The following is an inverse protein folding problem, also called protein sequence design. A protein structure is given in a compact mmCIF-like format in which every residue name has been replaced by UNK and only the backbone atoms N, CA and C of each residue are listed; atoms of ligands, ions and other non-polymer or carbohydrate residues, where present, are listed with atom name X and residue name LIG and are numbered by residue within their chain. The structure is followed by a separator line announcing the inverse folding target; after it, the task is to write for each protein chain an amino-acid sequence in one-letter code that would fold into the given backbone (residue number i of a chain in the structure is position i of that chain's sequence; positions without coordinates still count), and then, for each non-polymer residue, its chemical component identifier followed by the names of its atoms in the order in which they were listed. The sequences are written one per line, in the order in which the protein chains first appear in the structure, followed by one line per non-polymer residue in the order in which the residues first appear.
data_IF_449154895941
#
_entry.id   IF_449154895941
#
_cell.length_a   1.000
_cell.length_b   1.000
_cell.length_c   1.000
_cell.angle_alpha   90.00
_cell.angle_beta   90.00
_cell.angle_gamma   90.00
#
_symmetry.space_group_name_H-M   'P 1'
#
loop_
_entity.id
_entity.type
_entity.pdbx_description
1 polymer ?
#
# COMPACT_ATOMS: atom_id res chain seq x y z
N UNK A 1 -3.72 -0.55 23.68
CA UNK A 1 -2.06 -0.27 23.25
C UNK A 1 -1.78 -0.47 21.53
N UNK A 2 -1.80 0.41 21.12
CA UNK A 2 -1.53 0.10 19.44
C UNK A 2 -0.34 -0.96 19.18
N UNK A 3 -0.53 -1.29 18.02
CA UNK A 3 0.44 -2.37 17.32
C UNK A 3 1.83 -1.49 16.35
N UNK A 4 2.85 -1.99 17.11
CA UNK A 4 4.18 -1.53 16.39
C UNK A 4 4.78 -2.57 15.95
N UNK A 5 6.08 -2.04 15.02
CA UNK A 5 7.03 -2.74 14.38
C UNK A 5 7.69 -3.99 15.62
N UNK A 6 8.02 -3.10 16.65
CA UNK A 6 8.54 -4.33 18.18
C UNK A 6 8.29 -4.96 18.82
N UNK A 7 6.76 -4.63 18.70
CA UNK A 7 5.76 -5.82 19.38
C UNK A 7 5.50 -6.89 18.52
N UNK A 8 5.20 -6.53 16.86
CA UNK A 8 4.84 -7.94 16.44
C UNK A 8 6.54 -8.43 16.53
N UNK A 9 7.70 -7.85 16.07
CA UNK A 9 9.22 -8.63 16.20
C UNK A 9 9.31 -9.73 17.68
N UNK A 10 9.11 -8.88 18.85
CA UNK A 10 8.83 -9.43 19.89
C UNK A 10 7.81 -11.09 19.72
N UNK A 11 6.72 -10.96 19.56
CA UNK A 11 6.00 -11.51 19.75
C UNK A 11 5.80 -12.85 18.89
N UNK A 12 6.88 -12.49 17.11
CA UNK A 12 7.57 -13.58 16.29
C UNK A 12 8.47 -14.11 17.14
N UNK A 13 9.39 -13.67 17.61
CA UNK A 13 10.67 -14.15 18.32
C UNK A 13 10.37 -15.95 19.32
N UNK A 14 9.12 -14.62 19.99
CA UNK A 14 8.92 -15.40 21.34
C UNK A 14 7.89 -17.09 20.65
N UNK A 15 7.29 -17.29 19.67
CA UNK A 15 6.49 -18.19 18.99
C UNK A 15 7.67 -19.25 18.52
N UNK A 16 8.60 -18.08 17.77
CA UNK A 16 10.04 -19.00 17.07
C UNK A 16 10.41 -19.55 17.85
N UNK A 17 10.60 -19.61 19.28
CA UNK A 17 11.61 -19.52 20.04
C UNK A 17 10.69 -20.68 21.02
N UNK A 18 9.23 -21.20 21.18
CA UNK A 18 8.53 -21.66 21.71
C UNK A 18 8.36 -22.75 21.22
N UNK A 19 8.04 -22.95 19.78
CA UNK A 19 7.74 -23.85 18.62
C UNK A 19 8.99 -24.41 18.23
N UNK A 20 10.19 -24.19 18.51
CA UNK A 20 11.67 -24.33 17.63
C UNK A 20 10.89 -24.08 16.09
N UNK A 21 10.77 -23.17 15.46
CA UNK A 21 9.97 -22.82 14.46
C UNK A 21 10.96 -21.67 13.70
N UNK A 22 10.71 -21.35 12.74
CA UNK A 22 11.46 -20.09 11.88
C UNK A 22 9.90 -19.56 10.76
N UNK A 23 9.24 -18.96 11.46
CA UNK A 23 7.83 -18.50 10.88
C UNK A 23 8.48 -16.81 10.74
N UNK A 24 9.13 -16.18 11.28
CA UNK A 24 9.48 -14.68 11.33
C UNK A 24 10.23 -14.74 9.74
N UNK A 25 11.28 -15.53 9.68
CA UNK A 25 12.21 -15.89 8.76
C UNK A 25 11.17 -16.35 7.55
N UNK A 26 10.65 -17.07 7.77
CA UNK A 26 9.65 -17.55 6.33
C UNK A 26 8.53 -16.40 5.97
N UNK A 27 7.90 -15.65 6.85
CA UNK A 27 7.22 -14.74 6.54
C UNK A 27 7.83 -13.94 5.84
N UNK A 28 8.70 -13.41 6.37
CA UNK A 28 9.55 -12.34 5.65
C UNK A 28 10.77 -12.48 4.15
N UNK A 29 10.52 -13.79 4.30
CA UNK A 29 11.16 -13.93 3.10
C UNK A 29 10.38 -13.78 1.74
N UNK A 30 11.22 -12.37 0.57
CA UNK A 30 10.40 -12.37 -0.23
C UNK A 30 10.02 -13.31 -1.44
N UNK A 31 11.09 -14.21 -0.96
CA UNK A 31 10.53 -15.29 -2.93
C UNK A 31 9.23 -16.18 -1.86
N UNK A 32 8.52 -16.04 -1.11
CA UNK A 32 7.56 -16.60 -0.64
C UNK A 32 6.56 -15.62 -0.71
N UNK A 33 6.67 -14.45 -1.45
CA UNK A 33 5.64 -13.21 -1.72
C UNK A 33 4.62 -14.04 -2.04
N UNK A 34 4.14 -14.89 -2.95
CA UNK A 34 2.98 -14.86 -3.84
C UNK A 34 1.91 -15.58 -2.79
N UNK A 35 3.00 -16.82 -1.82
CA UNK A 35 2.18 -17.56 -0.93
C UNK A 35 1.60 -16.82 0.14
N UNK A 36 2.35 -15.76 0.47
CA UNK A 36 2.42 -15.16 1.50
C UNK A 36 0.80 -14.27 0.90
N UNK A 37 0.66 -13.69 0.07
CA UNK A 37 -0.22 -12.56 -0.81
C UNK A 37 -1.83 -13.12 -0.74
N UNK A 38 -1.35 -14.87 -1.03
CA UNK A 38 -2.95 -15.69 -0.84
C UNK A 38 -3.06 -15.89 0.36
N UNK A 39 -2.25 -16.00 1.09
CA UNK A 39 -3.01 -16.62 2.73
C UNK A 39 -2.97 -14.89 3.36
N UNK A 40 -2.80 -14.15 3.36
CA UNK A 40 -2.93 -12.86 3.91
C UNK A 40 -4.19 -11.95 3.37
N UNK A 41 -4.25 -12.60 1.87
CA UNK A 41 -5.55 -11.76 1.25
C UNK A 41 -7.18 -12.32 2.11
N UNK A 42 -7.04 -13.18 2.87
CA UNK A 42 -8.17 -13.92 3.40
C UNK A 42 -8.22 -13.11 5.02
N UNK A 43 -7.68 -12.10 5.45
CA UNK A 43 -7.71 -11.78 6.29
C UNK A 43 -7.53 -9.97 5.99
N UNK A 44 -7.83 -9.16 5.29
CA UNK A 44 -7.88 -8.20 5.37
C UNK A 44 -8.99 -7.57 5.62
N UNK A 45 -9.94 -8.22 5.76
CA UNK A 45 -11.34 -7.84 6.31
C UNK A 45 -11.49 -8.00 8.05
N UNK A 46 -10.55 -9.34 8.50
CA UNK A 46 -10.86 -9.37 9.98
C UNK A 46 -10.40 -8.90 10.59
N UNK A 47 -9.07 -7.82 10.17
CA UNK A 47 -8.60 -7.10 11.15
C UNK A 47 -8.72 -5.25 10.84
N UNK A 48 -8.64 -4.70 12.05
CA UNK A 48 -8.90 -3.39 11.68
C UNK A 48 -7.24 -3.12 10.57
N UNK A 49 -7.52 -2.17 9.66
CA UNK A 49 -7.03 -1.47 8.58
C UNK A 49 -5.79 -0.88 9.08
N UNK A 50 -5.86 -0.19 10.03
CA UNK A 50 -4.58 0.39 10.66
C UNK A 50 -3.07 -0.97 10.77
N UNK A 51 -4.08 -2.10 11.77
CA UNK A 51 -3.60 -2.85 12.28
C UNK A 51 -2.58 -3.71 11.14
N UNK A 52 -3.68 -4.28 9.82
CA UNK A 52 -2.64 -4.62 8.52
C UNK A 52 -2.00 -3.66 7.87
N UNK A 53 -2.20 -2.62 7.95
CA UNK A 53 -0.99 -1.80 7.57
C UNK A 53 0.45 -1.96 8.31
N UNK A 54 0.56 -1.93 9.68
CA UNK A 54 1.46 -2.32 10.20
C UNK A 54 2.14 -3.58 9.98
N UNK A 55 1.16 -4.55 10.09
CA UNK A 55 1.73 -5.86 9.80
C UNK A 55 2.52 -6.12 8.47
N UNK A 56 1.45 -5.05 7.26
CA UNK A 56 2.12 -5.55 6.11
C UNK A 56 3.74 -4.68 5.78
N UNK A 57 3.98 -3.43 6.65
CA UNK A 57 5.34 -2.83 6.33
C UNK A 57 6.41 -3.35 7.33
N UNK A 58 6.03 -4.43 8.26
CA UNK A 58 6.81 -5.48 8.89
C UNK A 58 7.13 -6.42 7.99
N UNK A 59 6.19 -7.09 6.96
CA UNK A 59 6.44 -8.18 6.13
C UNK A 59 7.13 -7.65 5.29
N UNK A 60 7.49 -6.81 5.03
CA UNK A 60 7.45 -6.32 3.80
C UNK A 60 9.19 -5.40 3.80
N UNK A 61 9.30 -5.21 4.85
CA UNK A 61 10.74 -4.80 5.37
C UNK A 61 11.85 -5.09 5.20
N UNK A 62 12.88 -4.63 4.35
CA UNK A 62 13.63 -4.90 3.10
C UNK A 62 13.39 -5.25 2.24
N UNK A 63 12.61 -5.75 1.63
CA UNK A 63 11.79 -6.45 0.38
C UNK A 63 12.21 -5.29 -0.61
N UNK A 64 12.25 -5.82 -2.07
CA UNK A 64 12.65 -5.44 -3.02
C UNK A 64 11.22 -4.70 -3.61
N UNK A 65 11.24 -3.62 -4.40
CA UNK A 65 10.02 -3.21 -4.81
C UNK A 65 9.68 -4.76 -5.79
N UNK A 66 10.08 -4.83 -6.51
CA UNK A 66 9.37 -6.51 -7.75
C UNK A 66 8.55 -7.10 -6.51
N UNK A 67 9.15 -7.11 -5.41
CA UNK A 67 8.27 -8.15 -4.89
C UNK A 67 7.03 -7.50 -4.01
N UNK A 68 7.09 -6.84 -3.69
CA UNK A 68 6.09 -5.82 -3.04
C UNK A 68 4.87 -5.53 -3.95
N UNK A 69 5.40 -5.26 -5.41
CA UNK A 69 4.35 -5.06 -6.10
C UNK A 69 3.97 -6.70 -6.57
N UNK A 70 4.38 -7.55 -6.42
CA UNK A 70 3.75 -9.05 -6.88
C UNK A 70 2.50 -9.40 -5.81
N UNK A 71 3.34 -9.12 -4.39
CA UNK A 71 2.37 -9.10 -2.75
C UNK A 71 0.96 -8.20 -3.41
N UNK A 72 1.21 -6.91 -3.32
CA UNK A 72 0.43 -6.04 -3.26
C UNK A 72 -0.97 -6.24 -4.72
N UNK A 73 -0.51 -7.42 -5.37
CA UNK A 73 -1.51 -7.04 -7.16
C UNK A 73 -2.11 -8.43 -6.53
N UNK A 74 -1.26 -9.35 -6.08
CA UNK A 74 -2.31 -10.69 -5.74
C UNK A 74 -3.29 -10.46 -4.49
N UNK A 75 -2.81 -10.25 -3.54
CA UNK A 75 -3.37 -9.57 -2.77
C UNK A 75 -4.75 -8.65 -2.43
N UNK A 76 -4.15 -7.54 -2.60
CA UNK A 76 -5.19 -6.47 -2.77
C UNK A 76 -5.82 -5.50 -3.98
N UNK A 77 -4.85 -6.33 -5.11
CA UNK A 77 -5.47 -5.61 -6.67
C UNK A 77 -6.27 -6.17 -7.65
N UNK A 78 -5.99 -7.71 -7.92
CA UNK A 78 -6.53 -8.16 -8.24
C UNK A 78 -8.23 -8.31 -8.33
N UNK A 79 -8.84 -8.40 -7.28
CA UNK A 79 -10.13 -8.06 -6.84
C UNK A 79 -10.63 -6.68 -6.33
N UNK A 80 -10.11 -5.51 -6.46
CA UNK A 80 -9.91 -4.45 -6.12
C UNK A 80 -11.35 -3.62 -5.69
N UNK A 81 -12.46 -4.53 -6.81
CA UNK A 81 -13.69 -3.40 -6.31
C UNK A 81 -14.31 -4.11 -5.32
N UNK A 82 -14.06 -5.43 -4.94
CA UNK A 82 -14.75 -5.68 -3.39
C UNK A 82 -13.77 -4.81 -2.46
N UNK A 83 -14.43 -4.00 -1.72
CA UNK A 83 -13.80 -3.59 -0.32
C UNK A 83 -13.20 -2.47 -0.83
N UNK A 84 -13.25 -1.74 -2.03
CA UNK A 84 -12.49 -1.25 -2.63
C UNK A 84 -11.48 0.17 -1.34
N UNK A 85 -12.19 0.58 -0.57
CA UNK A 85 -12.26 1.78 0.38
C UNK A 85 -10.83 1.07 1.38
N UNK A 86 -11.09 -0.12 1.47
CA UNK A 86 -10.13 -0.64 2.81
C UNK A 86 -8.86 -0.72 1.92
N UNK A 87 -9.20 -1.17 0.79
CA UNK A 87 -7.44 -1.80 0.27
C UNK A 87 -6.98 -0.74 -0.45
N UNK A 88 -7.75 0.53 -0.53
CA UNK A 88 -7.14 1.35 -0.82
C UNK A 88 -6.46 2.11 0.19
N UNK A 89 -6.73 1.92 1.36
CA UNK A 89 -6.23 2.55 2.96
C UNK A 89 -5.15 1.93 2.85
N UNK A 90 -5.30 0.70 3.06
CA UNK A 90 -4.09 -0.35 3.47
C UNK A 90 -2.91 -0.05 1.98
N UNK A 91 -3.38 0.07 1.19
CA UNK A 91 -2.05 0.23 -0.34
C UNK A 91 -1.41 1.79 0.05
N UNK A 92 -2.42 2.92 0.37
CA UNK A 92 -1.62 3.93 0.95
C UNK A 92 -0.86 3.90 2.10
N UNK A 93 -0.80 3.74 3.02
CA UNK A 93 -0.59 2.88 3.86
C UNK A 93 0.66 2.40 3.94
N UNK A 94 0.90 1.58 3.05
CA UNK A 94 2.29 1.01 2.20
C UNK A 94 2.74 1.67 1.50
N UNK A 95 2.46 2.91 0.87
CA UNK A 95 3.74 3.30 0.18
C UNK A 95 3.80 4.72 0.68
N UNK A 96 2.99 5.10 1.77
CA UNK A 96 2.84 6.81 1.90
C UNK A 96 4.30 7.28 2.80
N UNK A 97 5.35 6.32 2.91
CA UNK A 97 6.41 6.91 3.45
C UNK A 97 7.80 6.70 2.01
N UNK A 98 7.39 6.14 0.94
CA UNK A 98 7.84 5.66 -0.25
C UNK A 98 8.53 7.22 -0.56
N UNK A 99 9.28 7.09 -1.59
CA UNK A 99 10.39 7.75 -2.41
C UNK A 99 9.39 8.42 -3.42
N UNK A 100 9.20 9.52 -4.47
CA UNK A 100 8.21 9.23 -5.10
C UNK A 100 8.62 8.64 -6.43
N UNK A 101 9.44 8.20 -6.96
CA UNK A 101 10.17 7.26 -7.82
C UNK A 101 9.50 6.20 -7.69
N UNK A 102 9.63 5.46 -6.58
CA UNK A 102 9.41 4.42 -6.33
C UNK A 102 7.25 4.15 -5.84
N UNK A 103 7.03 5.10 -5.45
CA UNK A 103 5.17 5.10 -5.73
C UNK A 103 5.23 5.48 -7.22
N UNK A 104 5.57 5.74 -8.18
CA UNK A 104 5.46 6.07 -9.30
C UNK A 104 5.49 4.51 -10.43
N UNK A 105 6.72 3.76 -9.59
CA UNK A 105 6.62 2.75 -10.54
C UNK A 105 5.84 1.62 -9.99
N UNK A 106 5.36 1.37 -8.79
CA UNK A 106 4.80 0.81 -8.15
C UNK A 106 3.29 1.32 -8.65
N UNK A 107 2.37 2.19 -8.98
CA UNK A 107 1.38 2.63 -9.58
C UNK A 107 1.12 2.61 -11.20
N UNK A 108 2.26 2.15 -12.41
CA UNK A 108 2.67 2.17 -13.38
C UNK A 108 2.12 0.78 -13.19
N UNK A 109 3.29 0.12 -12.33
CA UNK A 109 3.04 -1.77 -12.68
C UNK A 109 1.71 -2.02 -11.98
N UNK A 110 1.11 -1.46 -11.17
CA UNK A 110 -0.24 -2.49 -10.95
C UNK A 110 -1.30 -1.63 -11.81
N UNK A 111 -1.47 -0.58 -12.66
CA UNK A 111 -2.43 -0.02 -13.40
C UNK A 111 -2.08 -1.06 -14.32
N UNK A 112 -0.81 -1.80 -14.82
CA UNK A 112 -1.26 -3.18 -16.20
C UNK A 112 -1.96 -4.15 -15.90
N UNK A 113 -2.55 -4.36 -14.82
CA UNK A 113 -3.63 -5.55 -14.25
C UNK A 113 -4.88 -4.82 -14.29
N UNK A 114 -5.37 -3.69 -13.79
CA UNK A 114 -6.55 -2.95 -13.92
C UNK A 114 -7.41 -2.71 -15.31
N UNK A 115 -8.42 -2.94 -15.20
CA UNK A 115 -9.09 -2.14 -16.60
C UNK A 115 -9.21 -0.96 -16.92
N UNK A 116 -9.55 -0.58 -17.48
CA UNK A 116 -9.26 1.18 -18.08
C UNK A 116 -10.45 1.95 -17.32
N UNK A 117 -11.24 1.57 -17.17
CA UNK A 117 -12.74 2.22 -16.22
C UNK A 117 -12.70 2.23 -15.02
N UNK A 118 -11.37 0.98 -13.86
CA UNK A 118 -10.74 1.68 -13.16
C UNK A 118 -10.06 2.25 -12.66
N UNK A 119 -8.69 2.32 -13.64
CA UNK A 119 -7.69 2.77 -13.24
C UNK A 119 -7.55 4.10 -12.86
N UNK A 120 -8.33 5.55 -13.11
CA UNK A 120 -8.54 6.51 -13.06
C UNK A 120 -8.89 6.64 -11.55
N UNK A 121 -9.90 6.27 -11.52
CA UNK A 121 -10.25 6.09 -9.32
C UNK A 121 -9.37 5.44 -8.89
N UNK A 122 -8.83 4.62 -9.17
CA UNK A 122 -7.65 3.83 -8.67
C UNK A 122 -6.60 4.92 -7.81
N UNK A 123 -6.08 5.53 -9.25
CA UNK A 123 -4.76 6.53 -8.93
C UNK A 123 -5.30 7.55 -8.28
N UNK A 124 -6.30 8.02 -8.73
CA UNK A 124 -7.53 9.37 -7.57
C UNK A 124 -6.89 9.00 -6.13
N UNK A 125 -7.63 7.93 -5.85
CA UNK A 125 -8.03 6.93 -4.88
C UNK A 125 -6.10 7.30 -4.31
N UNK A 126 -5.73 6.25 -4.28
CA UNK A 126 -4.12 6.33 -3.98
C UNK A 126 -3.31 7.47 -3.34
N UNK A 127 -3.60 8.28 -4.19
CA UNK A 127 -2.38 9.85 -4.13
C UNK A 127 -3.27 10.70 -3.21
N UNK A 128 -4.79 10.50 -2.87
CA UNK A 128 -5.61 11.35 -2.71
C UNK A 128 -4.66 12.24 -1.13
N UNK A 129 -4.41 11.52 -0.49
CA UNK A 129 -3.80 11.81 0.89
C UNK A 129 -2.00 12.30 0.69
N UNK A 130 -1.80 12.49 -0.17
CA UNK A 130 -0.39 13.13 -0.52
C UNK A 130 -0.99 14.72 -0.77
N UNK A 131 0.85 15.46 -0.32
CA UNK A 131 0.72 16.39 -0.92
C UNK A 131 1.38 17.35 -2.01
N UNK A 132 0.36 18.27 -2.91
CA UNK A 132 0.86 18.51 -4.39
C UNK A 132 1.84 18.49 -5.06
N UNK A 133 2.80 19.28 -4.49
CA UNK A 133 4.48 18.60 -4.57
C UNK A 133 4.89 17.23 -5.04
N UNK A 134 4.49 16.31 -3.71
CA UNK A 134 4.67 15.05 -3.87
C UNK A 134 4.01 14.48 -5.27
N UNK A 135 2.95 14.77 -5.28
CA UNK A 135 1.82 13.83 -6.50
C UNK A 135 2.11 14.67 -7.59
N UNK A 136 2.85 15.97 -7.64
CA UNK A 136 3.58 16.77 -9.03
C UNK A 136 5.13 15.70 -9.34
N UNK A 137 5.93 15.24 -8.07
CA UNK A 137 6.78 14.51 -8.31
C UNK A 137 6.94 13.37 -9.02
N UNK A 138 5.46 12.35 -8.22
CA UNK A 138 5.02 11.20 -8.85
C UNK A 138 4.83 11.25 -9.96
N UNK A 139 4.25 12.36 -10.41
CA UNK A 139 3.33 12.17 -11.79
C UNK A 139 4.67 12.51 -12.85
N UNK A 140 5.67 13.36 -12.85
CA UNK A 140 6.62 13.71 -13.12
C UNK A 140 7.56 11.91 -13.27
N UNK A 141 7.79 11.34 -12.53
CA UNK A 141 8.20 10.47 -12.65
C UNK A 141 7.76 9.11 -13.32
N UNK A 142 6.02 9.09 -13.43
CA UNK A 142 5.18 8.59 -14.23
C UNK A 142 5.49 8.75 -16.02
N UNK A 143 6.08 10.14 -16.01
CA UNK A 143 6.45 10.16 -17.46
C UNK A 143 5.10 10.10 -18.35
N UNK A 144 5.53 9.95 -19.91
CA UNK A 144 4.15 9.56 -20.64
C UNK A 144 4.06 8.29 -20.76
N UNK A 145 4.53 7.33 -19.82
CA UNK A 145 4.05 5.68 -19.73
C UNK A 145 2.43 5.28 -19.72
N UNK A 146 1.42 6.89 -18.70
CA UNK A 146 0.43 6.80 -18.60
C UNK A 146 -0.29 7.84 -19.55
N UNK A 147 0.09 8.38 -20.80
CA UNK A 147 -0.35 9.41 -21.47
C UNK A 147 -0.38 10.41 -20.56
N UNK A 148 -0.91 11.90 -21.45
CA UNK A 148 -0.11 13.10 -20.80
C UNK A 148 -1.89 13.93 -20.50
N UNK A 149 -2.84 13.32 -20.97
CA UNK A 149 -4.15 14.03 -20.86
C UNK A 149 -4.29 13.52 -19.69
N UNK A 150 -4.15 12.01 -19.42
CA UNK A 150 -4.68 11.33 -17.84
C UNK A 150 -4.06 12.70 -16.96
N UNK A 151 -2.64 12.67 -16.63
CA UNK A 151 -2.12 13.54 -15.69
C UNK A 151 -2.46 14.75 -15.35
N UNK A 152 -3.08 15.28 -16.60
CA UNK A 152 -4.03 16.96 -16.18
C UNK A 152 -5.10 16.76 -15.77
N UNK A 153 -5.69 15.86 -16.28
CA UNK A 153 -6.81 15.13 -15.08
C UNK A 153 -6.80 14.73 -14.11
N UNK A 154 -5.91 13.89 -13.39
CA UNK A 154 -5.67 13.78 -12.14
C UNK A 154 -5.03 14.97 -11.60
N UNK A 155 -4.14 15.43 -11.91
CA UNK A 155 -3.30 17.12 -11.43
C UNK A 155 -4.53 17.94 -11.10
N UNK A 156 -5.28 18.20 -12.22
CA UNK A 156 -6.82 19.34 -11.87
C UNK A 156 -7.72 19.12 -10.96
N UNK A 157 -7.89 17.36 -10.64
CA UNK A 157 -8.88 16.81 -9.94
C UNK A 157 -8.10 17.13 -8.28
N UNK A 158 -7.30 17.13 -8.32
CA UNK A 158 -5.87 17.04 -7.23
C UNK A 158 -6.21 18.32 -6.53
N UNK A 159 -5.94 19.45 -6.89
CA UNK A 159 -5.86 21.05 -7.15
C UNK A 159 -6.96 21.72 -6.54
N UNK A 160 -7.92 21.31 -7.71
CA UNK A 160 -9.62 21.26 -7.07
C UNK A 160 -9.89 20.69 -5.65
N UNK A 161 -9.80 19.28 -5.43
CA UNK A 161 -10.07 18.42 -4.32
C UNK A 161 -9.58 18.87 -3.07
N UNK A 162 -8.41 19.35 -3.25
CA UNK A 162 -7.59 20.07 -2.14
C UNK A 162 -8.36 21.14 -1.67
N UNK A 163 -9.08 22.03 -2.04
CA UNK A 163 -9.80 22.90 -1.25
C UNK A 163 -11.43 22.81 -0.42
N UNK A 164 -11.63 20.73 -1.16
CA UNK A 164 -12.50 20.54 -0.13
C UNK A 164 -12.31 19.70 1.24
N UNK A 165 -13.30 19.70 2.15
CA UNK A 165 -12.38 19.07 3.70
C UNK A 165 -12.45 17.70 2.92
N UNK A 166 -11.05 17.28 3.10
CA UNK A 166 -11.13 15.68 3.20
C UNK A 166 -11.65 14.92 4.17
N UNK A 167 -11.69 14.07 3.81
CA UNK A 167 -12.37 12.69 4.84
C UNK A 167 -10.86 12.55 5.56
N UNK A 168 -11.60 12.93 7.01
CA UNK A 168 -10.88 13.68 8.04
C UNK A 168 -10.17 11.35 8.13
N UNK A 169 -9.40 10.99 8.49
CA UNK A 169 -8.78 9.59 8.57
C UNK A 169 -9.18 9.39 9.65
N UNK A 170 -9.32 8.19 10.44
CA UNK A 170 -8.94 7.66 12.07
C UNK A 170 -7.46 7.85 12.13
N UNK A 171 -7.15 9.09 13.47
CA UNK A 171 -5.64 8.69 13.89
C UNK A 171 -4.93 8.20 14.05
N UNK A 172 -5.18 6.84 14.46
CA UNK A 172 -4.36 5.66 14.26
C UNK A 172 -3.95 4.60 12.91
N UNK A 173 -4.72 5.20 11.78
CA UNK A 173 -4.27 5.04 10.41
C UNK A 173 -3.33 6.00 9.93
N UNK A 174 -3.71 6.94 10.69
CA UNK A 174 -2.71 8.34 10.60
C UNK A 174 -1.05 7.71 10.83
N UNK A 175 -1.22 7.31 11.54
CA UNK A 175 -0.14 7.26 12.54
C UNK A 175 0.42 5.61 12.30
N UNK A 176 -0.03 4.66 11.82
CA UNK A 176 -0.22 3.79 10.91
C UNK A 176 0.97 3.89 9.30
N UNK A 177 0.33 4.58 8.79
CA UNK A 177 1.16 5.33 7.37
C UNK A 177 2.41 5.76 7.61
N UNK A 178 2.73 6.37 9.21
CA UNK A 178 4.09 7.23 9.39
C UNK A 178 5.09 6.45 10.15
N UNK A 179 4.99 4.80 9.92
CA UNK A 179 5.65 3.63 10.66
C UNK A 179 6.69 3.34 9.37
N UNK A 180 7.90 3.78 10.46
CA UNK A 180 8.78 3.50 8.89
C UNK A 180 9.95 2.47 9.73
#
# INVERSE_FOLDING_TARGET
MSLNLEKIESVINNMDQKYDANFGDWIRNEENCKIIAYHLKKYVHLYPTHDFVVVLKWVVKDWTLRSIIILSKMMLISEIESEFETKIDILQGLIHTWHPAFVAEFIISTCKILDESIKTTYIRNIIENFTTDRVQNILKEIGDKMGSDFKESILCEHTTNSQKPKKQKKKQLIDAFNII
#
